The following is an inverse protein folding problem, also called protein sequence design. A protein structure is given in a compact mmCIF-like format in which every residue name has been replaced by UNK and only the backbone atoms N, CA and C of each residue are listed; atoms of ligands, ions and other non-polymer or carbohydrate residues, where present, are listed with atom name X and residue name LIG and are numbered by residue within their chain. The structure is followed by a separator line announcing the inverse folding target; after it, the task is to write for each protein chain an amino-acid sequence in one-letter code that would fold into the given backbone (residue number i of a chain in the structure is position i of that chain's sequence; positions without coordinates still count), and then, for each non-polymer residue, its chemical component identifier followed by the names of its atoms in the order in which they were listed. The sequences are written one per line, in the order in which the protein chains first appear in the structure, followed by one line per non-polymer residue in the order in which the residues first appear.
data_IF_802179768941
#
_entry.id   IF_802179768941
#
_cell.length_a   1.000
_cell.length_b   1.000
_cell.length_c   1.000
_cell.angle_alpha   90.00
_cell.angle_beta   90.00
_cell.angle_gamma   90.00
#
_symmetry.space_group_name_H-M   'P 1'
#
loop_
_entity.id
_entity.type
_entity.pdbx_description
1 polymer ?
#
# COMPACT_ATOMS: atom_id res chain seq x y z
N UNK A 1 58.11 -4.87 -18.97
CA UNK A 1 58.37 -4.84 -17.13
C UNK A 1 57.23 -4.42 -16.44
N UNK A 2 57.29 -2.75 -16.22
CA UNK A 2 56.52 -1.94 -15.23
C UNK A 2 55.37 -1.31 -15.80
N UNK A 3 55.61 -1.14 -17.21
CA UNK A 3 53.92 -1.10 -17.97
C UNK A 3 52.70 -2.36 -17.93
N UNK A 4 53.69 -3.56 -17.42
CA UNK A 4 52.62 -4.56 -18.04
C UNK A 4 52.28 -4.96 -16.82
N UNK A 5 52.76 -4.25 -14.97
CA UNK A 5 52.47 -4.45 -13.84
C UNK A 5 51.45 -3.62 -13.70
N UNK A 6 51.16 -2.76 -14.09
CA UNK A 6 50.14 -1.53 -14.07
C UNK A 6 49.10 -1.91 -14.96
N UNK A 7 48.92 -2.54 -16.29
CA UNK A 7 47.31 -3.35 -16.87
C UNK A 7 47.38 -4.17 -16.25
N UNK A 8 48.29 -5.02 -15.66
CA UNK A 8 47.69 -6.01 -14.56
C UNK A 8 46.96 -6.06 -13.16
N UNK A 9 47.55 -4.43 -12.51
CA UNK A 9 46.74 -4.21 -11.31
C UNK A 9 45.82 -3.76 -11.91
N UNK A 10 45.39 -3.29 -12.85
CA UNK A 10 44.24 -2.03 -13.20
C UNK A 10 42.91 -3.22 -13.24
N UNK A 11 43.37 -4.22 -14.53
CA UNK A 11 42.93 -5.48 -14.55
C UNK A 11 42.10 -6.43 -13.16
N UNK A 12 43.04 -6.78 -12.57
CA UNK A 12 42.46 -6.85 -11.11
C UNK A 12 41.62 -5.93 -9.92
N UNK A 13 42.46 -4.69 -10.36
CA UNK A 13 41.35 -3.61 -9.27
C UNK A 13 39.87 -3.66 -9.99
N UNK A 14 39.54 -4.01 -11.38
CA UNK A 14 38.10 -4.07 -12.00
C UNK A 14 37.47 -5.09 -12.07
N UNK A 15 38.05 -6.42 -11.53
CA UNK A 15 37.17 -7.58 -11.24
C UNK A 15 36.78 -7.87 -9.27
N UNK A 16 37.35 -6.82 -8.74
CA UNK A 16 36.55 -6.57 -7.48
C UNK A 16 35.45 -5.22 -7.34
N UNK A 17 35.39 -4.81 -8.56
CA UNK A 17 33.91 -3.95 -8.53
C UNK A 17 32.82 -4.90 -7.81
N UNK A 18 32.79 -5.51 -6.59
CA UNK A 18 31.52 -5.87 -6.31
C UNK A 18 30.08 -4.54 -6.25
N UNK A 19 29.21 -5.10 -7.10
CA UNK A 19 28.32 -4.23 -7.33
C UNK A 19 27.69 -4.20 -5.75
N UNK A 20 27.58 -3.00 -5.12
CA UNK A 20 26.87 -2.79 -3.85
C UNK A 20 25.25 -2.61 -4.64
N UNK A 21 25.08 -4.15 -3.57
CA UNK A 21 23.43 -3.94 -3.83
C UNK A 21 22.31 -3.15 -2.76
N UNK A 22 22.37 -2.08 -3.09
CA UNK A 22 21.63 -1.08 -2.10
C UNK A 22 20.35 -1.53 -2.20
N UNK A 23 19.91 -2.26 -0.85
CA UNK A 23 18.54 -2.80 -0.25
C UNK A 23 17.87 -2.06 -0.40
N UNK A 24 16.98 -1.04 -1.17
CA UNK A 24 16.62 0.05 -2.06
C UNK A 24 15.08 -0.30 -1.61
N UNK A 25 14.63 0.21 -0.12
CA UNK A 25 13.26 0.22 0.63
C UNK A 25 12.22 0.88 -0.55
N UNK A 26 11.69 -0.48 -0.78
CA UNK A 26 10.12 0.16 -1.58
C UNK A 26 8.94 0.93 -0.66
N UNK A 27 8.32 1.79 -1.19
CA UNK A 27 7.40 2.21 -0.54
C UNK A 27 6.11 2.19 -1.64
N UNK A 28 4.96 1.71 -0.64
CA UNK A 28 3.87 1.27 -1.18
C UNK A 28 2.74 2.61 -1.09
N UNK A 29 2.54 3.70 -1.53
CA UNK A 29 2.14 4.44 -1.48
C UNK A 29 0.45 4.52 -2.20
N UNK A 30 -0.07 6.09 -1.56
CA UNK A 30 -1.43 6.50 -2.25
C UNK A 30 -2.24 7.47 -1.78
N UNK A 31 -3.26 7.27 -2.01
CA UNK A 31 -4.15 8.60 -1.45
C UNK A 31 -5.36 7.73 -0.82
N UNK A 32 -5.95 7.94 0.11
CA UNK A 32 -7.78 8.52 0.24
C UNK A 32 -8.31 9.50 0.05
N UNK A 33 -9.41 9.15 -1.39
CA UNK A 33 -10.05 10.19 -2.08
C UNK A 33 -11.50 10.15 -1.61
N UNK A 34 -12.61 11.53 -1.24
CA UNK A 34 -13.56 11.15 -1.24
C UNK A 34 -14.01 12.75 -2.26
N UNK A 35 -15.28 12.93 -2.58
CA UNK A 35 -16.00 13.46 -3.11
C UNK A 35 -16.59 14.67 -1.95
N UNK A 36 -16.42 13.74 -0.79
CA UNK A 36 -17.49 14.59 0.37
C UNK A 36 -16.06 14.88 1.30
N UNK A 37 -16.16 16.32 2.09
CA UNK A 37 -15.18 16.50 3.18
C UNK A 37 -15.58 15.39 4.58
N UNK A 38 -14.21 14.47 4.61
CA UNK A 38 -14.28 13.27 5.72
C UNK A 38 -13.06 13.51 5.92
N UNK A 39 -13.35 12.75 8.01
CA UNK A 39 -11.75 13.21 8.78
C UNK A 39 -11.01 11.72 8.35
N UNK A 40 -9.37 12.12 7.42
CA UNK A 40 -9.27 11.06 7.17
C UNK A 40 -8.40 10.17 8.10
N UNK A 41 -8.06 10.60 9.34
CA UNK A 41 -7.28 10.14 10.74
C UNK A 41 -7.87 9.17 11.25
N UNK A 42 -9.56 8.96 11.12
CA UNK A 42 -10.13 7.76 11.49
C UNK A 42 -10.04 6.53 10.49
N UNK A 43 -9.28 6.69 10.06
CA UNK A 43 -9.31 5.19 8.53
C UNK A 43 -7.42 5.12 8.55
N UNK A 44 -7.41 3.83 8.81
CA UNK A 44 -6.01 3.42 8.87
C UNK A 44 -5.59 2.60 8.02
N UNK A 45 -4.76 2.34 7.37
CA UNK A 45 -4.53 1.40 6.83
C UNK A 45 -3.40 0.57 6.73
N UNK A 46 -4.02 -0.81 6.18
CA UNK A 46 -2.49 -1.60 7.06
C UNK A 46 -2.05 -2.95 6.13
N UNK A 47 -0.84 -3.35 5.85
CA UNK A 47 -0.09 -4.49 5.22
C UNK A 47 -0.38 -5.47 5.91
N UNK A 48 -0.88 -6.54 5.43
CA UNK A 48 -0.49 -7.96 6.07
C UNK A 48 -0.42 -8.60 4.93
N UNK A 49 0.06 -9.71 5.41
CA UNK A 49 0.60 -11.26 4.84
C UNK A 49 -0.54 -11.68 4.21
N UNK A 50 -0.57 -12.63 3.09
CA UNK A 50 -1.55 -13.42 2.29
C UNK A 50 -2.73 -14.37 3.64
N UNK A 51 -1.81 -14.66 4.39
CA UNK A 51 -2.39 -15.65 5.69
C UNK A 51 -3.32 -14.55 6.80
N UNK A 52 -3.21 -13.14 6.14
CA UNK A 52 -3.88 -11.96 7.23
C UNK A 52 -3.04 -11.53 8.45
N UNK A 53 -2.21 -12.07 8.54
CA UNK A 53 -1.09 -11.01 9.55
C UNK A 53 -0.80 -10.06 9.25
N UNK A 54 -1.13 -8.84 10.00
CA UNK A 54 -0.56 -7.28 9.68
C UNK A 54 1.00 -7.14 10.05
N UNK A 55 1.27 -6.45 9.31
CA UNK A 55 2.67 -6.50 9.09
C UNK A 55 2.99 -4.99 9.15
N UNK A 56 2.15 -4.00 8.60
CA UNK A 56 2.83 -2.49 9.16
C UNK A 56 0.99 -2.58 9.36
N UNK A 57 1.05 -0.73 9.87
CA UNK A 57 -0.07 -0.09 10.12
C UNK A 57 0.21 1.34 10.18
N UNK A 58 -0.64 2.07 9.19
CA UNK A 58 -0.31 3.88 9.28
C UNK A 58 -1.99 4.12 8.86
N UNK A 59 -1.25 5.62 9.36
CA UNK A 59 -2.44 6.24 9.18
C UNK A 59 -2.48 7.41 7.99
N UNK A 60 -3.57 7.81 7.55
CA UNK A 60 -3.45 8.33 6.43
C UNK A 60 -3.37 9.78 6.91
N UNK A 61 -2.47 10.74 6.09
CA UNK A 61 -2.33 12.34 6.13
C UNK A 61 -3.56 12.89 6.24
N UNK A 62 -4.10 13.63 6.59
CA UNK A 62 -4.76 14.30 7.36
C UNK A 62 -5.52 15.67 6.74
N UNK A 63 -5.03 16.10 6.02
CA UNK A 63 -5.22 17.12 4.68
C UNK A 63 -5.45 16.63 3.81
N UNK A 64 -4.95 15.20 2.93
CA UNK A 64 -5.16 14.87 1.40
C UNK A 64 -5.07 13.40 1.54
N UNK A 65 -5.68 12.93 2.58
CA UNK A 65 -5.10 11.28 2.59
C UNK A 65 -4.31 10.70 2.10
N UNK A 66 -2.97 10.87 1.80
CA UNK A 66 -1.86 10.30 1.65
C UNK A 66 -1.70 9.46 2.55
N UNK A 67 -0.87 8.40 2.41
CA UNK A 67 -0.46 7.48 2.80
C UNK A 67 0.80 7.10 2.19
N UNK A 68 1.99 6.03 3.09
CA UNK A 68 2.93 5.52 2.21
C UNK A 68 3.02 4.10 3.25
N UNK A 69 4.08 3.40 3.11
CA UNK A 69 4.06 2.05 3.97
C UNK A 69 5.15 1.73 2.96
N UNK A 70 6.14 1.41 3.98
CA UNK A 70 7.76 0.70 3.40
C UNK A 70 7.56 -0.95 3.58
N UNK A 71 8.44 -1.17 2.42
CA UNK A 71 8.12 -2.99 2.08
C UNK A 71 9.74 -3.12 2.19
N UNK A 72 10.37 -4.16 2.97
CA UNK A 72 11.43 -4.03 3.09
C UNK A 72 11.85 -5.77 2.56
N UNK A 73 10.78 -6.53 2.32
CA UNK A 73 10.66 -8.37 2.24
C UNK A 73 9.90 -7.89 0.50
N UNK A 74 10.66 -9.20 -0.16
CA UNK A 74 9.69 -9.30 -1.60
C UNK A 74 8.53 -10.22 -1.18
N UNK A 75 7.58 -10.24 -2.15
CA UNK A 75 6.77 -11.42 -1.55
C UNK A 75 5.11 -10.90 -2.12
N UNK A 76 3.76 -11.80 -1.39
CA UNK A 76 2.46 -11.41 -1.65
C UNK A 76 2.14 -10.94 -0.29
N UNK A 77 0.92 -9.81 -0.20
CA UNK A 77 0.84 -9.05 0.33
C UNK A 77 -0.41 -8.72 0.37
N UNK A 78 -1.34 -8.31 1.14
CA UNK A 78 -3.01 -7.28 1.06
C UNK A 78 -2.52 -6.38 1.15
N UNK A 79 -3.00 -5.15 0.77
CA UNK A 79 -3.30 -3.68 1.26
C UNK A 79 -4.45 -3.68 1.68
N UNK A 80 -4.97 -2.86 2.77
CA UNK A 80 -7.00 -2.86 2.99
C UNK A 80 -6.39 -1.62 3.70
N UNK A 81 -7.83 -0.91 3.51
CA UNK A 81 -8.57 0.15 5.14
C UNK A 81 -8.65 -0.24 6.00
N UNK A 82 -8.69 -0.02 7.82
CA UNK A 82 -10.03 -0.38 8.41
C UNK A 82 -10.29 1.17 8.60
N UNK A 83 -11.40 1.48 8.24
CA UNK A 83 -12.51 2.05 8.39
C UNK A 83 -13.20 2.12 9.44
N UNK A 84 -13.87 3.52 9.99
CA UNK A 84 -14.67 3.19 10.81
C UNK A 84 -16.09 2.35 10.51
N UNK A 85 -17.46 1.95 11.49
CA UNK A 85 -17.70 1.22 11.62
C UNK A 85 -18.62 1.91 10.46
N UNK A 86 -19.47 1.50 9.19
CA UNK A 86 -20.10 1.98 8.39
C UNK A 86 -20.08 2.69 7.31
N UNK A 87 -18.65 3.02 7.40
CA UNK A 87 -18.08 3.02 5.92
C UNK A 87 -17.68 2.70 5.08
N UNK A 88 -17.61 2.82 3.58
CA UNK A 88 -17.59 2.32 2.47
C UNK A 88 -16.48 2.69 1.74
N UNK A 89 -15.54 1.98 1.14
CA UNK A 89 -14.23 2.65 0.22
C UNK A 89 -14.52 1.10 -1.05
N UNK A 90 -13.80 1.97 -1.96
CA UNK A 90 -13.48 1.15 -3.37
C UNK A 90 -12.17 1.47 -3.87
N UNK A 91 -10.88 0.30 -4.30
CA UNK A 91 -11.31 -0.77 -3.92
C UNK A 91 -11.63 -1.48 -2.15
N UNK A 92 -11.66 -2.08 -2.22
CA UNK A 92 -11.50 -2.65 -0.32
C UNK A 92 -10.20 -3.14 0.27
N UNK A 93 -9.43 -3.75 -0.95
CA UNK A 93 -8.51 -4.17 -0.70
C UNK A 93 -7.03 -4.06 -2.33
N UNK A 94 -5.97 -4.20 -2.08
CA UNK A 94 -5.33 -5.07 -3.12
C UNK A 94 -4.18 -5.74 -2.90
N UNK A 95 -4.57 -6.71 -3.82
CA UNK A 95 -3.78 -7.99 -3.65
C UNK A 95 -2.15 -7.28 -4.21
N UNK A 96 -1.15 -7.64 -3.94
CA UNK A 96 0.02 -6.98 -4.35
C UNK A 96 1.23 -8.39 -4.20
N UNK A 97 2.03 -8.33 -5.00
CA UNK A 97 2.72 -9.19 -5.26
C UNK A 97 4.14 -8.28 -5.74
N UNK A 98 5.07 -8.23 -4.93
CA UNK A 98 6.35 -7.40 -4.42
C UNK A 98 7.38 -7.94 -5.04
N UNK A 99 7.98 -8.31 -6.16
CA UNK A 99 9.09 -8.30 -7.01
C UNK A 99 10.53 -7.36 -7.24
N UNK A 100 9.89 -6.34 -6.73
CA UNK A 100 11.33 -5.14 -7.32
C UNK A 100 11.53 -4.83 -8.29
N UNK A 101 10.65 -4.91 -9.28
CA UNK A 101 10.79 -4.78 -10.57
C UNK A 101 9.52 -4.07 -11.33
N UNK A 102 8.78 -5.11 -11.21
CA UNK A 102 7.48 -4.71 -12.25
C UNK A 102 5.87 -3.95 -11.04
N UNK A 103 6.05 -4.63 -9.70
CA UNK A 103 5.09 -4.53 -9.16
C UNK A 103 4.62 -2.60 -8.81
N UNK A 104 3.48 -2.47 -8.78
CA UNK A 104 3.00 -1.12 -8.80
C UNK A 104 3.69 -0.25 -7.87
N UNK A 105 4.21 -0.99 -6.49
CA UNK A 105 4.73 -0.34 -5.25
C UNK A 105 6.00 0.22 -6.21
N UNK A 106 7.14 -1.18 -6.59
CA UNK A 106 8.30 -0.71 -7.48
C UNK A 106 8.22 0.51 -7.96
N UNK A 107 7.54 0.34 -9.37
CA UNK A 107 6.73 1.92 -10.27
C UNK A 107 6.15 2.59 -10.01
N UNK A 108 5.16 3.05 -8.27
CA UNK A 108 5.30 3.99 -8.40
C UNK A 108 4.22 4.30 -8.39
N UNK A 109 3.09 3.39 -8.43
CA UNK A 109 1.83 3.29 -8.96
C UNK A 109 1.19 3.98 -7.02
N UNK A 110 0.31 5.22 -7.74
CA UNK A 110 -0.68 5.13 -6.42
C UNK A 110 -2.06 3.77 -6.34
N UNK A 111 -2.09 3.66 -5.28
CA UNK A 111 -2.70 2.51 -5.02
C UNK A 111 -4.36 3.26 -3.88
N UNK A 112 -4.69 4.12 -4.81
CA UNK A 112 -6.00 5.09 -4.07
C UNK A 112 -7.52 3.96 -3.83
N UNK A 113 -7.55 4.16 -2.23
CA UNK A 113 -9.02 4.19 -2.24
C UNK A 113 -9.83 4.78 -2.05
N UNK A 114 -10.98 4.79 -2.26
CA UNK A 114 -12.14 5.62 -3.00
C UNK A 114 -13.51 5.78 -1.80
N UNK A 115 -13.73 6.84 -1.36
CA UNK A 115 -14.35 6.82 -0.15
C UNK A 115 -15.80 7.15 -0.76
N UNK A 116 -16.81 5.83 -0.56
CA UNK A 116 -18.35 5.33 -1.36
C UNK A 116 -19.24 6.21 -0.71
N UNK A 117 -19.28 6.40 1.37
CA UNK A 117 -20.31 7.15 1.93
C UNK A 117 -20.31 6.29 3.15
N UNK A 118 -21.81 6.43 3.39
CA UNK A 118 -22.09 5.70 4.88
C UNK A 118 -23.01 4.47 4.66
N UNK A 119 -22.70 3.16 4.73
CA UNK A 119 -23.92 2.02 5.23
C UNK A 119 -24.27 1.95 6.10
N UNK A 120 -26.21 2.51 5.39
CA UNK A 120 -27.13 2.62 7.03
C UNK A 120 -27.53 1.03 7.02
N UNK A 121 -26.89 0.58 8.24
CA UNK A 121 -27.52 -0.74 8.71
C UNK A 121 -28.93 -0.43 9.67
N UNK A 122 -30.15 -0.20 8.52
CA UNK A 122 -31.09 -0.24 9.24
C UNK A 122 -31.94 -0.92 8.49
N UNK A 123 -33.46 -1.58 8.75
CA UNK A 123 -34.55 -1.98 8.60
C UNK A 123 -35.59 -1.02 8.24
N UNK A 124 -35.72 -0.45 6.72
CA UNK A 124 -36.83 0.64 6.98
C UNK A 124 -38.31 0.09 6.91
N UNK A 125 -38.89 0.78 8.01
CA UNK A 125 -40.11 0.53 8.00
C UNK A 125 -41.09 1.79 8.02
N UNK A 126 -41.82 1.70 7.02
CA UNK A 126 -42.79 2.14 6.61
C UNK A 126 -43.61 2.29 7.72
N UNK A 127 -43.87 3.76 8.06
CA UNK A 127 -45.21 4.02 9.02
C UNK A 127 -46.74 3.66 8.00
N UNK A 128 -46.95 2.17 8.79
CA UNK A 128 -48.24 1.31 8.51
C UNK A 128 -47.78 0.38 7.94
N UNK A 129 -46.39 -0.29 7.64
CA UNK A 129 -46.18 -1.90 7.23
C UNK A 129 -45.53 -2.74 8.06
N UNK A 130 -46.08 -4.21 8.21
CA UNK A 130 -45.34 -5.16 9.07
C UNK A 130 -43.89 -5.47 8.78
N UNK A 131 -43.77 -5.66 7.08
CA UNK A 131 -43.06 -6.35 6.57
C UNK A 131 -41.62 -5.40 6.28
N UNK A 132 -40.96 -4.42 7.18
CA UNK A 132 -39.40 -3.96 5.79
C UNK A 132 -38.68 -4.97 5.31
N UNK A 133 -37.95 -4.02 4.39
CA UNK A 133 -36.69 -5.08 3.27
C UNK A 133 -35.97 -5.06 3.63
N UNK A 134 -34.89 -5.83 2.85
CA UNK A 134 -33.55 -5.69 3.49
C UNK A 134 -33.20 -4.71 2.82
N UNK A 135 -32.29 -3.47 3.64
CA UNK A 135 -31.45 -2.64 3.13
C UNK A 135 -29.69 -3.22 2.77
#
# INVERSE_FOLDING_TARGET
ELMLKFLILFLICFSYGKTQQNSDVIGCGGFIKSETDINYKVVRIQLITKDGIPIYTTEAAPVNGYYMIPVYEHGEYILKLLPPPGWSFEPTQFELNIDGETDSCTLNYDLNFVFKGFGLAGRVISAGSTSGGPG
#
